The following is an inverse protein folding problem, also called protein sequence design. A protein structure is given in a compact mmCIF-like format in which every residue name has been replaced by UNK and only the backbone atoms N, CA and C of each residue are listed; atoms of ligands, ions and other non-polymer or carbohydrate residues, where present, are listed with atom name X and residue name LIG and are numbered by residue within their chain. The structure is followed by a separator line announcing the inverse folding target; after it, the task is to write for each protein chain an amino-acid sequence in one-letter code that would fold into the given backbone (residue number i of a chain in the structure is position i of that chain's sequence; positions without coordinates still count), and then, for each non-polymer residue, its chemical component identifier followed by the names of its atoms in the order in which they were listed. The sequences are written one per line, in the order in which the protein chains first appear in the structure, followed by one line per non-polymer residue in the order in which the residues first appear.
data_IF_514411366190
#
_entry.id   IF_514411366190
#
_cell.length_a   1.000
_cell.length_b   1.000
_cell.length_c   1.000
_cell.angle_alpha   90.00
_cell.angle_beta   90.00
_cell.angle_gamma   90.00
#
_symmetry.space_group_name_H-M   'P 1'
#
loop_
_entity.id
_entity.type
_entity.pdbx_description
1 polymer ?
#
# COMPACT_ATOMS: atom_id res chain seq x y z
N UNK A 1 13.95 1.37 -7.04
CA UNK A 1 13.63 2.26 -6.66
C UNK A 1 12.32 2.96 -6.80
N UNK A 2 12.14 3.53 -5.59
CA UNK A 2 10.81 4.33 -5.36
C UNK A 2 10.60 5.32 -6.68
N UNK A 3 9.70 5.26 -7.68
CA UNK A 3 9.51 6.37 -8.68
C UNK A 3 8.96 7.38 -8.17
N UNK A 4 9.69 8.76 -8.29
CA UNK A 4 8.80 9.99 -7.74
C UNK A 4 7.48 10.11 -9.00
N UNK A 5 6.44 10.29 -7.99
CA UNK A 5 5.11 10.27 -9.23
C UNK A 5 5.39 12.03 -9.54
N UNK A 6 4.83 12.41 -10.46
CA UNK A 6 4.64 13.65 -10.82
C UNK A 6 3.19 14.22 -10.96
N UNK A 7 2.18 14.35 -9.88
CA UNK A 7 1.21 14.84 -9.89
C UNK A 7 0.88 16.10 -9.90
N UNK A 8 -0.41 16.26 -11.19
CA UNK A 8 -0.67 17.76 -11.25
C UNK A 8 -1.92 18.25 -10.34
N UNK A 9 -1.67 19.70 -9.54
CA UNK A 9 -2.44 20.24 -8.43
C UNK A 9 -4.00 20.82 -9.00
N UNK A 10 -5.04 20.47 -8.72
CA UNK A 10 -6.06 20.87 -8.89
C UNK A 10 -6.27 22.27 -7.64
N UNK A 11 -6.90 23.14 -7.58
CA UNK A 11 -7.03 24.20 -6.82
C UNK A 11 -8.40 24.77 -7.11
N UNK A 12 -9.11 25.36 -5.70
CA UNK A 12 -10.18 26.07 -6.02
C UNK A 12 -10.89 27.41 -6.65
N UNK A 13 -11.40 28.21 -6.52
CA UNK A 13 -11.36 29.82 -6.56
C UNK A 13 -10.33 30.36 -5.61
N UNK A 14 -10.54 29.83 -4.43
CA UNK A 14 -9.94 30.76 -3.41
C UNK A 14 -8.16 30.29 -3.58
N UNK A 15 -7.66 29.10 -4.19
CA UNK A 15 -6.33 29.10 -4.54
C UNK A 15 -5.96 27.96 -3.01
N UNK A 16 -7.11 26.91 -2.85
CA UNK A 16 -6.61 25.83 -1.72
C UNK A 16 -6.64 24.50 -2.49
N UNK A 17 -5.76 23.81 -2.29
CA UNK A 17 -5.89 22.62 -3.12
C UNK A 17 -6.78 21.62 -2.47
N UNK A 18 -7.31 21.61 -3.97
CA UNK A 18 -8.37 20.41 -3.46
C UNK A 18 -8.06 19.06 -4.19
N UNK A 19 -7.35 18.68 -4.84
CA UNK A 19 -6.84 17.45 -5.41
C UNK A 19 -5.74 17.57 -6.16
N UNK A 20 -5.33 16.12 -7.03
CA UNK A 20 -4.22 15.68 -7.30
C UNK A 20 -4.82 14.71 -8.49
N UNK A 21 -4.16 15.16 -9.77
CA UNK A 21 -4.37 14.55 -10.77
C UNK A 21 -2.99 13.51 -11.33
N UNK A 22 -3.36 12.26 -11.25
CA UNK A 22 -1.84 11.32 -11.78
C UNK A 22 -2.29 10.69 -13.03
N UNK A 23 -0.78 10.07 -13.85
CA UNK A 23 -1.13 9.27 -14.68
C UNK A 23 -1.62 8.00 -13.79
N UNK A 24 -2.78 7.08 -14.74
CA UNK A 24 -3.30 5.81 -13.97
C UNK A 24 -1.97 4.44 -13.39
N UNK A 25 -0.87 4.87 -14.51
CA UNK A 25 -0.09 3.88 -13.58
C UNK A 25 1.03 4.11 -12.83
N UNK A 26 1.05 5.39 -12.31
CA UNK A 26 1.75 6.11 -11.69
C UNK A 26 1.13 5.94 -9.48
N UNK A 27 -0.26 6.30 -10.31
CA UNK A 27 -1.37 5.80 -9.41
C UNK A 27 -1.38 4.55 -8.84
N UNK A 28 -1.14 3.68 -9.58
CA UNK A 28 -1.35 2.08 -9.46
C UNK A 28 -0.12 1.63 -8.39
N UNK A 29 0.75 2.36 -9.05
CA UNK A 29 2.26 1.80 -8.32
C UNK A 29 2.50 2.22 -7.07
N UNK A 30 1.78 3.25 -6.36
CA UNK A 30 1.83 4.03 -5.09
C UNK A 30 0.57 3.51 -4.31
N UNK A 31 -0.32 2.27 -4.76
CA UNK A 31 -1.20 1.79 -4.20
C UNK A 31 -0.36 0.19 -4.06
N UNK A 32 0.32 -0.14 -4.78
CA UNK A 32 1.03 -1.65 -5.09
C UNK A 32 2.33 -1.40 -3.20
N UNK A 33 2.97 -0.63 -3.67
CA UNK A 33 3.65 -0.22 -2.46
C UNK A 33 3.30 -0.23 -1.21
N UNK A 34 2.22 0.90 -0.68
CA UNK A 34 1.37 0.54 0.31
C UNK A 34 0.79 -0.24 0.79
N UNK A 35 -0.01 -1.28 -0.08
CA UNK A 35 -0.61 -2.33 0.22
C UNK A 35 0.84 -3.34 0.56
N UNK A 36 1.98 -3.51 -0.16
CA UNK A 36 2.98 -4.10 0.38
C UNK A 36 3.68 -3.36 1.45
N UNK A 37 3.84 -2.53 1.95
CA UNK A 37 4.25 -1.95 3.16
C UNK A 37 2.99 -2.51 4.87
N UNK A 38 1.55 -2.53 4.26
CA UNK A 38 0.35 -2.36 5.28
C UNK A 38 1.17 -4.06 5.54
N UNK A 39 1.14 -5.12 4.22
CA UNK A 39 1.22 -6.65 5.17
C UNK A 39 3.01 -6.25 5.62
N UNK A 40 4.27 -5.98 4.98
CA UNK A 40 5.57 -5.62 6.00
C UNK A 40 4.53 -5.09 7.51
N UNK A 41 4.00 -4.49 8.07
CA UNK A 41 3.40 -3.66 9.14
C UNK A 41 2.96 -5.06 9.82
N UNK A 42 1.69 -5.92 8.82
CA UNK A 42 1.14 -6.88 10.00
C UNK A 42 1.96 -8.34 10.11
N UNK A 43 2.85 -8.41 9.20
CA UNK A 43 3.59 -9.42 9.44
C UNK A 43 4.68 -9.39 10.74
N UNK A 44 4.87 -7.66 11.13
CA UNK A 44 5.84 -7.28 11.94
C UNK A 44 5.13 -7.20 13.54
N UNK A 45 3.80 -6.84 13.35
CA UNK A 45 2.93 -6.98 14.30
C UNK A 45 2.92 -8.40 14.66
N UNK A 46 2.45 -9.11 14.03
CA UNK A 46 2.46 -10.53 14.82
C UNK A 46 3.73 -11.09 14.93
N UNK A 47 4.72 -10.99 14.33
CA UNK A 47 5.75 -10.95 14.81
C UNK A 47 6.45 -11.11 16.52
N UNK A 48 6.06 -9.66 16.31
CA UNK A 48 6.52 -9.17 18.33
C UNK A 48 5.04 -9.82 19.27
N UNK A 49 4.00 -10.01 18.93
CA UNK A 49 3.25 -10.90 19.32
C UNK A 49 3.62 -12.53 19.44
N UNK A 50 4.76 -13.05 18.92
CA UNK A 50 4.94 -14.09 19.58
C UNK A 50 3.86 -15.56 18.45
N UNK A 51 3.43 -15.34 17.23
CA UNK A 51 2.04 -15.68 16.90
C UNK A 51 2.56 -17.08 16.02
N UNK A 52 2.37 -18.06 16.64
CA UNK A 52 2.72 -19.52 15.82
C UNK A 52 2.40 -19.21 14.40
N UNK A 53 3.26 -19.30 13.04
CA UNK A 53 3.01 -19.24 11.83
C UNK A 53 2.80 -20.89 11.53
N UNK A 54 1.82 -20.89 10.67
CA UNK A 54 1.41 -21.94 10.01
C UNK A 54 1.45 -22.66 8.49
N UNK A 55 2.14 -23.50 8.25
CA UNK A 55 2.91 -23.65 6.95
C UNK A 55 1.44 -23.72 6.02
N UNK A 56 2.04 -23.21 4.94
CA UNK A 56 0.65 -22.59 3.54
C UNK A 56 0.26 -24.61 3.57
N UNK A 57 1.22 -25.43 3.52
CA UNK A 57 1.22 -26.81 3.02
C UNK A 57 -0.11 -27.13 4.54
N UNK A 58 -0.39 -27.01 5.38
CA UNK A 58 -1.19 -27.29 6.15
C UNK A 58 -2.21 -26.51 6.23
N UNK A 59 -2.43 -25.65 5.59
CA UNK A 59 -3.24 -24.76 5.42
C UNK A 59 -4.57 -25.49 4.11
N UNK A 60 -3.73 -25.79 3.05
CA UNK A 60 -4.27 -26.06 1.86
C UNK A 60 -5.15 -27.32 2.25
N UNK A 61 -4.48 -28.31 2.73
CA UNK A 61 -4.70 -30.12 3.60
C UNK A 61 -6.32 -29.63 4.13
N UNK A 62 -6.76 -28.58 4.80
CA UNK A 62 -7.82 -28.32 5.56
C UNK A 62 -8.93 -27.83 5.22
N UNK A 63 -8.97 -27.53 3.77
CA UNK A 63 -10.03 -27.10 2.88
C UNK A 63 -10.34 -28.07 1.68
#
# INVERSE_FOLDING_TARGET
MIKKVNPRFVYDENGKKIGAILAIDEFEKCIDILEDYQDYQLVKQRSAKKEKLIPHKEVIQKT
#
